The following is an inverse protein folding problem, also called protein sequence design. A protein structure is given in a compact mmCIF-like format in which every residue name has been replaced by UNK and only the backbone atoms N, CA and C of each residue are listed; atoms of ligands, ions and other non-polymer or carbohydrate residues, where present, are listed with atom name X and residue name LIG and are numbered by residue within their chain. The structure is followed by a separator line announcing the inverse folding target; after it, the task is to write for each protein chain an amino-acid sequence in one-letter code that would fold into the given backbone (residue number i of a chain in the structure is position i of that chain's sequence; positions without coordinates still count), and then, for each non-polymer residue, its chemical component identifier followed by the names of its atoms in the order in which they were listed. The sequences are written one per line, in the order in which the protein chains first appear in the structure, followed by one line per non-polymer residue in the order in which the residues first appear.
data_IF_174794038689
#
_entry.id   IF_174794038689
#
_cell.length_a   1.000
_cell.length_b   1.000
_cell.length_c   1.000
_cell.angle_alpha   90.00
_cell.angle_beta   90.00
_cell.angle_gamma   90.00
#
_symmetry.space_group_name_H-M   'P 1'
#
loop_
_entity.id
_entity.type
_entity.pdbx_description
1 polymer ?
#
# COMPACT_ATOMS: atom_id res chain seq x y z
N UNK A 1 51.37 6.87 -36.94
CA UNK A 1 50.09 6.09 -36.60
C UNK A 1 49.23 6.27 -37.52
N UNK A 2 49.42 4.44 -38.68
CA UNK A 2 48.36 4.64 -39.24
C UNK A 2 46.76 4.96 -39.49
N UNK A 3 46.59 5.60 -40.24
CA UNK A 3 45.00 5.78 -39.99
C UNK A 3 44.12 4.79 -39.57
N UNK A 4 44.25 3.44 -40.27
CA UNK A 4 43.38 2.01 -39.69
C UNK A 4 43.61 1.82 -38.44
N UNK A 5 44.87 2.33 -37.21
CA UNK A 5 44.72 2.25 -36.27
C UNK A 5 43.77 3.23 -35.69
N UNK A 6 43.75 4.54 -35.95
CA UNK A 6 42.80 5.49 -35.99
C UNK A 6 41.36 5.00 -35.73
N UNK A 7 41.04 4.52 -36.74
CA UNK A 7 39.89 3.39 -37.24
C UNK A 7 39.00 2.70 -36.04
N UNK A 8 40.01 1.91 -35.45
CA UNK A 8 39.93 0.63 -34.73
C UNK A 8 39.46 1.35 -33.37
N UNK A 9 40.81 2.71 -32.46
CA UNK A 9 40.66 2.93 -31.67
C UNK A 9 39.13 3.83 -31.61
N UNK A 10 38.65 4.50 -32.64
CA UNK A 10 37.40 5.17 -32.86
C UNK A 10 35.82 4.08 -32.24
N UNK A 11 36.27 3.01 -33.17
CA UNK A 11 35.79 1.68 -32.84
C UNK A 11 35.41 1.40 -31.48
N UNK A 12 36.41 1.14 -30.97
CA UNK A 12 36.66 0.48 -29.38
C UNK A 12 35.80 1.63 -28.32
N UNK A 13 36.22 2.73 -28.63
CA UNK A 13 36.00 3.58 -27.83
C UNK A 13 34.31 3.70 -27.69
N UNK A 14 34.11 4.10 -28.99
CA UNK A 14 32.40 4.00 -29.34
C UNK A 14 31.24 2.89 -28.87
N UNK A 15 31.72 1.32 -29.17
CA UNK A 15 31.51 0.27 -28.06
C UNK A 15 31.48 0.25 -26.88
N UNK A 16 32.90 0.83 -26.01
CA UNK A 16 32.97 0.82 -24.98
C UNK A 16 32.11 1.97 -24.17
N UNK A 17 31.88 3.42 -24.87
CA UNK A 17 30.97 4.01 -24.28
C UNK A 17 29.53 3.84 -24.25
N UNK A 18 29.05 2.78 -25.72
CA UNK A 18 27.89 2.27 -25.26
C UNK A 18 27.72 1.15 -24.65
N UNK A 19 28.48 0.22 -24.14
CA UNK A 19 28.42 -0.78 -23.10
C UNK A 19 28.78 -0.54 -21.73
N UNK A 20 29.05 1.49 -21.89
CA UNK A 20 29.01 1.41 -20.06
C UNK A 20 27.65 2.41 -20.14
N UNK A 21 27.46 2.37 -21.10
CA UNK A 21 26.20 3.33 -21.13
C UNK A 21 25.01 2.33 -20.92
N UNK A 22 24.67 1.74 -21.86
CA UNK A 22 23.69 0.09 -21.26
C UNK A 22 23.87 -0.31 -19.71
N UNK A 23 25.00 -0.28 -19.65
CA UNK A 23 25.20 -0.81 -18.16
C UNK A 23 24.49 0.18 -17.16
N UNK A 24 25.11 1.57 -17.41
CA UNK A 24 24.98 2.37 -16.27
C UNK A 24 22.79 2.58 -15.87
N UNK A 25 22.36 2.11 -17.76
CA UNK A 25 21.48 2.45 -17.39
C UNK A 25 20.66 0.92 -16.80
N UNK A 26 21.15 -0.09 -16.71
CA UNK A 26 20.80 -1.51 -16.10
C UNK A 26 20.72 -1.00 -14.17
N UNK A 27 21.84 -0.31 -14.30
CA UNK A 27 22.29 0.05 -12.81
C UNK A 27 21.27 1.00 -12.18
N UNK A 28 20.39 1.66 -12.97
CA UNK A 28 19.56 2.68 -12.42
C UNK A 28 18.42 2.38 -12.52
N UNK A 29 18.39 1.51 -13.30
CA UNK A 29 16.62 0.81 -13.42
C UNK A 29 16.50 -0.18 -12.04
N UNK A 30 17.48 -1.03 -11.54
CA UNK A 30 17.85 -1.45 -10.51
C UNK A 30 17.31 -0.55 -9.09
N UNK A 31 18.15 0.67 -9.05
CA UNK A 31 18.23 1.02 -8.18
C UNK A 31 17.59 2.13 -7.99
N UNK A 32 16.40 2.26 -9.15
CA UNK A 32 14.97 3.11 -9.37
C UNK A 32 13.89 2.83 -10.02
N UNK A 33 13.54 1.26 -9.47
CA UNK A 33 12.53 0.92 -9.88
C UNK A 33 11.31 1.49 -10.43
N UNK A 34 10.73 1.31 -11.66
CA UNK A 34 9.95 2.61 -12.32
C UNK A 34 8.87 2.14 -12.19
N UNK A 35 7.74 3.12 -11.21
CA UNK A 35 6.29 2.88 -10.92
C UNK A 35 6.74 3.40 -9.37
N UNK A 36 5.13 4.04 -8.99
CA UNK A 36 4.63 4.45 -7.62
C UNK A 36 4.81 3.11 -6.87
N UNK A 37 5.37 3.23 -5.36
CA UNK A 37 5.21 2.34 -4.42
C UNK A 37 3.71 1.81 -3.98
N UNK A 38 3.61 0.99 -3.83
CA UNK A 38 2.21 0.56 -2.70
C UNK A 38 1.97 0.61 -1.56
N UNK A 39 1.24 1.43 -0.96
CA UNK A 39 1.60 1.96 0.83
C UNK A 39 0.00 1.11 0.69
N UNK A 40 -0.17 0.21 1.71
CA UNK A 40 -0.52 -0.68 2.88
C UNK A 40 -0.96 -0.08 4.28
N UNK A 41 -1.62 0.53 4.78
CA UNK A 41 -2.51 0.46 5.66
C UNK A 41 -2.91 -0.12 6.84
N UNK A 42 -2.34 -0.81 7.52
CA UNK A 42 -3.14 -2.12 8.24
C UNK A 42 -3.94 -1.34 9.89
N UNK A 43 -5.01 -1.56 9.90
CA UNK A 43 -5.93 -1.09 11.31
C UNK A 43 -6.41 -2.86 11.69
N UNK A 44 -7.18 -2.11 13.12
CA UNK A 44 -8.10 -3.72 13.34
C UNK A 44 -9.23 -3.07 14.00
N UNK A 45 -9.00 -2.15 15.19
CA UNK A 45 -10.23 -1.91 15.45
C UNK A 45 -10.69 -0.03 15.84
N UNK A 46 -11.72 -0.08 15.86
CA UNK A 46 -11.88 1.98 16.02
C UNK A 46 -12.91 1.72 17.11
N UNK A 47 -12.02 2.99 18.29
CA UNK A 47 -12.79 2.77 20.07
C UNK A 47 -13.34 4.23 19.36
N UNK A 48 -14.60 4.45 20.28
CA UNK A 48 -15.80 5.31 20.37
C UNK A 48 -15.51 6.23 21.60
N UNK A 49 -14.87 5.70 22.76
CA UNK A 49 -14.37 6.55 23.52
C UNK A 49 -12.93 6.62 24.42
N UNK A 50 -12.18 6.56 23.11
CA UNK A 50 -10.94 7.21 22.86
C UNK A 50 -10.27 6.24 23.68
N UNK A 51 -10.34 4.67 23.50
CA UNK A 51 -9.46 3.48 24.17
C UNK A 51 -8.52 3.56 22.66
N UNK A 52 -7.21 3.06 23.21
CA UNK A 52 -6.31 2.88 22.11
C UNK A 52 -5.08 1.90 22.37
N UNK A 53 -4.85 1.32 22.01
CA UNK A 53 -3.79 0.09 22.72
C UNK A 53 -2.82 -0.29 20.90
N UNK A 54 -2.37 -1.32 21.02
CA UNK A 54 -1.62 -1.72 19.86
C UNK A 54 -2.23 -2.06 18.63
N UNK A 55 -3.33 -2.14 18.82
CA UNK A 55 -4.78 -2.64 17.72
C UNK A 55 -5.57 -1.74 17.23
N UNK A 56 -5.92 -1.13 18.59
CA UNK A 56 -6.95 -0.61 18.60
C UNK A 56 -7.04 1.10 18.67
N UNK A 57 -7.28 2.04 17.59
CA UNK A 57 -7.25 3.21 17.29
C UNK A 57 -8.68 4.15 17.72
N UNK A 58 -8.44 5.22 18.21
CA UNK A 58 -9.53 6.26 18.64
C UNK A 58 -10.00 6.89 17.24
N UNK A 59 -11.36 6.82 17.26
CA UNK A 59 -12.30 7.54 16.10
C UNK A 59 -11.57 8.46 16.00
N UNK A 60 -11.47 9.46 15.91
CA UNK A 60 -10.61 10.60 16.16
C UNK A 60 -9.52 10.44 15.37
N UNK A 61 -8.47 9.83 16.30
CA UNK A 61 -7.37 9.50 15.48
C UNK A 61 -7.07 9.04 13.60
N UNK A 62 -8.31 8.10 13.55
CA UNK A 62 -8.68 7.18 12.54
C UNK A 62 -9.53 8.64 11.25
N UNK A 63 -10.08 9.49 11.77
CA UNK A 63 -10.63 10.45 11.04
C UNK A 63 -9.11 11.20 10.69
N UNK A 64 -8.79 11.94 11.46
CA UNK A 64 -7.20 12.35 11.13
C UNK A 64 -6.33 11.90 10.31
N UNK A 65 -6.47 10.77 9.96
CA UNK A 65 -5.58 9.72 9.08
C UNK A 65 -6.41 10.24 7.71
N UNK A 66 -7.64 9.54 7.90
CA UNK A 66 -8.06 10.11 6.71
C UNK A 66 -8.80 11.82 6.24
N UNK A 67 -8.40 12.32 6.76
CA UNK A 67 -8.03 13.73 6.41
C UNK A 67 -6.85 14.14 6.13
N UNK A 68 -6.14 13.77 6.44
CA UNK A 68 -4.61 13.85 5.73
C UNK A 68 -4.29 13.18 4.55
N UNK A 69 -4.97 11.82 4.56
CA UNK A 69 -4.81 11.20 3.13
C UNK A 69 -5.74 11.86 2.39
N UNK A 70 -6.90 12.70 2.24
CA UNK A 70 -7.72 13.49 1.51
C UNK A 70 -6.72 14.74 0.79
N UNK A 71 -6.36 15.35 1.88
CA UNK A 71 -5.94 16.56 2.36
C UNK A 71 -4.73 16.30 1.27
N UNK A 72 -3.61 15.41 0.97
CA UNK A 72 -2.35 15.09 0.25
C UNK A 72 -2.82 14.61 -0.83
N UNK A 73 -3.83 13.78 -0.85
CA UNK A 73 -4.57 13.90 -2.12
C UNK A 73 -4.24 12.65 -2.80
N UNK A 74 -4.14 11.37 -1.70
CA UNK A 74 -4.56 10.31 -2.19
C UNK A 74 -5.46 9.79 -2.38
N UNK A 75 -5.17 8.32 -2.89
CA UNK A 75 -6.55 7.84 -3.54
C UNK A 75 -6.60 6.34 -2.78
N UNK A 76 -7.36 5.97 -2.31
CA UNK A 76 -8.05 4.74 -1.23
C UNK A 76 -8.19 3.60 -2.85
N UNK A 77 -7.72 2.61 -2.98
CA UNK A 77 -8.04 1.25 -3.86
C UNK A 77 -8.27 -0.01 -3.06
N UNK A 78 -9.02 -0.79 -3.94
CA UNK A 78 -9.71 -2.01 -3.36
C UNK A 78 -8.08 -3.11 -3.71
N UNK A 79 -8.07 -3.68 -2.55
CA UNK A 79 -6.69 -4.60 -2.37
C UNK A 79 -6.93 -5.60 -3.56
N UNK A 80 -7.89 -6.11 -4.18
CA UNK A 80 -8.36 -7.07 -5.10
C UNK A 80 -7.92 -6.33 -6.47
N UNK A 81 -8.10 -5.15 -6.83
CA UNK A 81 -6.96 -4.63 -7.79
C UNK A 81 -5.81 -4.14 -8.18
N UNK A 82 -5.30 -4.76 -7.37
CA UNK A 82 -3.45 -4.53 -7.36
C UNK A 82 -2.70 -5.54 -8.42
N UNK A 83 -3.84 -6.36 -8.57
CA UNK A 83 -3.54 -7.49 -9.42
C UNK A 83 -2.95 -7.25 -10.71
N UNK A 84 -4.15 -6.24 -11.12
CA UNK A 84 -4.37 -5.69 -12.70
C UNK A 84 -2.73 -4.84 -12.68
N UNK A 85 -2.43 -4.04 -12.01
CA UNK A 85 -1.36 -3.38 -12.16
C UNK A 85 0.08 -4.48 -12.33
N UNK A 86 0.15 -5.49 -11.56
CA UNK A 86 1.12 -6.32 -12.10
C UNK A 86 0.83 -6.85 -12.67
N UNK A 87 0.34 -7.70 -13.14
CA UNK A 87 -0.10 -8.33 -14.16
C UNK A 87 -0.15 -7.58 -15.67
N UNK A 88 -0.33 -6.57 -15.50
CA UNK A 88 -0.09 -5.57 -17.10
C UNK A 88 1.16 -4.92 -16.79
N UNK A 89 1.90 -4.98 -15.72
CA UNK A 89 3.29 -4.54 -15.56
C UNK A 89 3.02 -2.84 -15.66
N UNK A 90 1.67 -2.45 -15.71
CA UNK A 90 1.47 -0.85 -15.06
C UNK A 90 1.61 -0.39 -14.09
N UNK A 91 2.34 1.17 -14.01
CA UNK A 91 3.16 1.93 -12.70
C UNK A 91 1.31 1.64 -12.09
N UNK A 92 1.41 1.45 -10.65
CA UNK A 92 0.51 1.84 -9.66
C UNK A 92 0.11 3.39 -10.05
N UNK A 93 -1.37 4.05 -10.11
CA UNK A 93 -1.47 5.66 -9.98
C UNK A 93 -0.83 6.12 -8.83
N UNK A 94 -0.36 7.32 -8.59
CA UNK A 94 0.34 8.06 -7.87
C UNK A 94 -0.72 8.83 -6.40
N UNK A 95 0.39 8.16 -5.41
CA UNK A 95 -0.83 8.48 -3.87
C UNK A 95 -1.84 7.72 -3.83
N UNK A 96 -1.32 6.31 -4.26
CA UNK A 96 -2.44 5.22 -4.06
C UNK A 96 -1.80 4.71 -2.84
N UNK A 97 -3.31 4.22 -1.97
CA UNK A 97 -3.03 4.30 -0.60
C UNK A 97 -4.63 2.68 -0.98
N UNK A 98 -3.68 1.67 0.21
CA UNK A 98 -4.80 0.26 0.24
C UNK A 98 -4.67 0.09 1.92
N UNK A 99 -6.24 0.35 2.08
CA UNK A 99 -6.38 0.41 4.28
C UNK A 99 -7.16 -1.05 4.13
N UNK A 100 -6.50 -2.02 5.15
CA UNK A 100 -6.94 -3.20 5.47
C UNK A 100 -7.09 -3.31 6.75
N UNK A 101 -8.56 -3.64 7.10
CA UNK A 101 -8.76 -3.90 8.66
C UNK A 101 -8.86 -5.27 8.71
N UNK A 102 -7.85 -5.97 9.67
CA UNK A 102 -8.27 -7.30 10.54
C UNK A 102 -9.45 -8.06 11.35
N UNK A 103 -9.11 -8.99 11.45
CA UNK A 103 -9.98 -9.44 12.95
C UNK A 103 -11.56 -9.18 12.15
N UNK A 104 -12.15 -8.49 11.57
CA UNK A 104 -13.57 -8.32 11.50
C UNK A 104 -14.21 -7.86 12.62
N UNK A 105 -13.45 -6.88 13.10
CA UNK A 105 -14.44 -6.21 14.92
C UNK A 105 -15.36 -5.60 13.98
N UNK A 106 -17.06 -5.85 15.08
CA UNK A 106 -18.00 -5.15 14.78
C UNK A 106 -17.99 -3.61 14.55
N UNK A 107 -17.65 -2.73 15.17
CA UNK A 107 -16.51 -1.52 14.81
C UNK A 107 -15.96 -0.82 13.41
N UNK A 108 -15.82 -2.01 12.79
CA UNK A 108 -15.15 -2.19 11.32
C UNK A 108 -16.62 -1.96 10.53
N UNK A 109 -18.13 -2.29 10.71
CA UNK A 109 -19.33 -2.24 10.25
C UNK A 109 -19.79 -0.82 11.16
N UNK A 110 -19.90 -0.35 11.96
CA UNK A 110 -20.64 0.52 12.68
C UNK A 110 -20.09 1.57 12.89
N UNK A 111 -18.77 1.54 12.74
CA UNK A 111 -17.94 2.74 12.53
C UNK A 111 -16.83 3.31 11.65
N UNK A 112 -16.52 2.36 10.74
CA UNK A 112 -15.45 2.40 9.78
C UNK A 112 -16.21 3.01 8.33
N UNK A 113 -17.25 1.88 8.39
CA UNK A 113 -18.27 1.85 6.93
C UNK A 113 -18.87 3.47 6.84
N UNK A 114 -19.31 3.81 7.64
CA UNK A 114 -19.85 5.33 7.56
C UNK A 114 -18.93 6.03 7.10
N UNK A 115 -17.72 5.93 7.86
CA UNK A 115 -16.52 6.71 7.65
C UNK A 115 -16.12 7.00 5.88
N UNK A 116 -16.56 5.70 5.82
CA UNK A 116 -15.55 5.04 4.43
C UNK A 116 -16.71 5.84 3.52
N UNK A 117 -18.04 5.99 3.46
CA UNK A 117 -18.92 6.45 2.44
C UNK A 117 -18.64 8.03 2.31
N UNK A 118 -18.65 8.50 3.71
CA UNK A 118 -18.30 10.00 4.09
C UNK A 118 -16.94 10.48 3.56
N UNK A 119 -15.83 9.93 3.31
CA UNK A 119 -14.61 9.98 2.55
C UNK A 119 -14.89 10.10 0.95
N UNK A 120 -15.56 9.26 0.53
CA UNK A 120 -15.65 7.83 -0.74
C UNK A 120 -14.21 7.17 -0.91
N UNK A 121 -14.18 6.85 0.41
CA UNK A 121 -12.52 5.84 0.45
C UNK A 121 -13.26 4.33 0.47
N UNK A 122 -11.89 3.36 0.23
CA UNK A 122 -12.03 1.84 -0.08
C UNK A 122 -11.69 1.52 1.05
N UNK A 123 -11.54 0.04 1.87
CA UNK A 123 -10.40 -0.46 2.92
C UNK A 123 -11.51 -1.97 2.36
N UNK A 124 -10.30 -2.56 2.87
CA UNK A 124 -10.18 -4.28 2.82
C UNK A 124 -10.12 -4.68 3.57
N UNK A 125 -11.35 -5.40 4.13
CA UNK A 125 -11.75 -6.35 5.70
C UNK A 125 -11.70 -8.01 5.36
N UNK A 126 -10.62 -8.32 6.42
CA UNK A 126 -10.19 -9.47 6.73
C UNK A 126 -10.59 -10.44 7.64
N UNK A 127 -11.92 -10.84 7.32
CA UNK A 127 -12.84 -11.77 9.06
C UNK A 127 -12.48 -12.93 9.22
N UNK A 128 -11.84 -13.71 9.99
CA UNK A 128 -12.21 -14.55 11.00
C UNK A 128 -13.51 -15.41 11.09
N UNK A 129 -13.53 -16.06 10.08
CA UNK A 129 -15.05 -16.38 10.09
C UNK A 129 -15.63 -17.48 11.20
N UNK A 130 -15.04 -17.78 11.92
CA UNK A 130 -14.98 -18.57 13.34
C UNK A 130 -15.59 -17.62 14.40
N UNK A 131 -15.35 -16.22 14.38
CA UNK A 131 -15.75 -14.97 15.13
C UNK A 131 -16.53 -14.18 14.87
N UNK A 132 -17.61 -14.86 13.77
CA UNK A 132 -18.34 -14.54 13.16
C UNK A 132 -19.96 -14.26 13.97
N UNK A 133 -20.46 -13.40 14.65
CA UNK A 133 -21.82 -13.77 15.76
C UNK A 133 -21.68 -14.31 17.12
N UNK A 134 -20.39 -14.22 17.22
CA UNK A 134 -19.71 -14.84 18.63
C UNK A 134 -19.56 -13.48 19.46
N UNK A 135 -19.96 -13.82 20.93
CA UNK A 135 -19.47 -13.13 21.97
C UNK A 135 -18.19 -12.60 22.39
N UNK A 136 -17.25 -12.10 21.62
CA UNK A 136 -15.94 -12.38 21.81
C UNK A 136 -15.48 -10.66 22.39
N UNK A 137 -14.95 -10.77 23.63
CA UNK A 137 -14.48 -9.65 24.45
C UNK A 137 -13.19 -9.59 23.49
N UNK A 138 -12.36 -7.65 23.78
CA UNK A 138 -11.23 -7.74 23.68
C UNK A 138 -10.83 -8.47 24.74
N UNK A 139 -9.29 -9.31 25.07
CA UNK A 139 -8.27 -9.04 23.89
C UNK A 139 -8.66 -10.03 22.61
N UNK A 140 -9.76 -10.89 22.24
CA UNK A 140 -10.14 -12.08 21.59
C UNK A 140 -10.45 -13.20 22.15
N UNK A 141 -10.84 -13.12 23.63
CA UNK A 141 -11.38 -14.22 24.69
C UNK A 141 -12.80 -14.80 24.24
N UNK A 142 -13.36 -16.14 24.07
CA UNK A 142 -14.76 -16.40 23.95
C UNK A 142 -15.36 -15.92 25.47
N UNK A 143 -16.26 -15.07 25.59
CA UNK A 143 -17.31 -14.60 26.69
C UNK A 143 -17.89 -15.78 26.53
N UNK A 144 -17.72 -16.97 27.46
CA UNK A 144 -19.30 -18.10 27.89
C UNK A 144 -20.28 -17.11 27.94
N UNK A 145 -21.77 -17.06 27.40
CA UNK A 145 -22.76 -16.27 28.27
C UNK A 145 -23.34 -17.52 29.19
N UNK A 146 -23.14 -16.84 30.63
CA UNK A 146 -23.86 -17.68 31.69
C UNK A 146 -24.88 -17.19 31.82
#
# INVERSE_FOLDING_TARGET
MSLTIIFILSFVIAFLAVAIGAYLDYQLRIFTPAGNKLLVLEYHSISTNGFEDQITIPKEKFIAHLDYLRDRGYTTMWLSQIDEFQTQKKPLPAKTVVLTFDDGYKNNYTELFPLLKHYDMKATCFMVLGRIGQNIDWPGQYVNDT
#
